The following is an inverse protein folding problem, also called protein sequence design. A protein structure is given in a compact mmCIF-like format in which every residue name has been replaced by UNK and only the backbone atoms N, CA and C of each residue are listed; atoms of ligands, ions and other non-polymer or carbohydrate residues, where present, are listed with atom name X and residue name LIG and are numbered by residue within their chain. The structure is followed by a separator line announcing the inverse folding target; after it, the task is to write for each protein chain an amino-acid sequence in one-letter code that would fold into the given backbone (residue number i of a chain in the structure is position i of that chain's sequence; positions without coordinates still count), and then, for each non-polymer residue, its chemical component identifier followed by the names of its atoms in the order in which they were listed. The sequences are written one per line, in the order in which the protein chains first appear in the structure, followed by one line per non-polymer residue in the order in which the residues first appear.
data_IF_588443812084
#
_entry.id   IF_588443812084
#
_cell.length_a   1.000
_cell.length_b   1.000
_cell.length_c   1.000
_cell.angle_alpha   90.00
_cell.angle_beta   90.00
_cell.angle_gamma   90.00
#
_symmetry.space_group_name_H-M   'P 1'
#
loop_
_entity.id
_entity.type
_entity.pdbx_description
1 polymer ?
#
# COMPACT_ATOMS: atom_id res chain seq x y z
N UNK A 1 -13.29 26.48 5.64
CA UNK A 1 -12.14 26.50 4.64
C UNK A 1 -11.61 25.19 3.98
N UNK A 2 -11.00 24.52 4.38
CA UNK A 2 -10.35 23.30 3.93
C UNK A 2 -11.62 22.03 3.81
N UNK A 3 -12.36 21.72 4.90
CA UNK A 3 -14.09 20.88 4.96
C UNK A 3 -12.51 19.45 5.22
N UNK A 4 -13.72 18.37 5.20
CA UNK A 4 -12.86 17.30 5.38
C UNK A 4 -11.77 17.01 3.88
N UNK A 5 -12.51 16.85 3.25
CA UNK A 5 -11.78 16.94 2.12
C UNK A 5 -10.24 17.42 1.81
N UNK A 6 -10.07 18.65 1.68
CA UNK A 6 -9.04 19.22 2.13
C UNK A 6 -7.96 18.95 3.51
N UNK A 7 -8.66 18.37 4.34
CA UNK A 7 -7.64 17.84 5.61
C UNK A 7 -6.83 16.44 4.86
N UNK A 8 -7.78 15.66 4.08
CA UNK A 8 -7.38 14.49 3.63
C UNK A 8 -6.40 14.66 2.57
N UNK A 9 -6.33 16.13 1.98
CA UNK A 9 -5.17 15.78 0.81
C UNK A 9 -4.07 16.43 1.57
N UNK A 10 -4.12 17.40 2.31
CA UNK A 10 -2.75 17.24 3.58
C UNK A 10 -2.55 16.15 3.69
N UNK A 11 -3.22 15.38 4.71
CA UNK A 11 -2.47 14.21 5.12
C UNK A 11 -1.95 12.90 4.01
N UNK A 12 -2.48 13.03 2.99
CA UNK A 12 -2.10 12.35 1.94
C UNK A 12 -0.55 12.88 1.15
N UNK A 13 -0.57 14.21 1.02
CA UNK A 13 0.65 15.00 0.72
C UNK A 13 1.92 14.56 1.75
N UNK A 14 1.37 14.63 3.28
CA UNK A 14 2.48 14.59 3.81
C UNK A 14 3.24 13.03 4.25
N UNK A 15 2.27 12.24 3.83
CA UNK A 15 2.21 10.84 3.72
C UNK A 15 3.14 10.10 2.30
N UNK A 16 3.42 11.58 1.23
CA UNK A 16 3.75 11.18 0.23
C UNK A 16 5.32 11.10 0.12
N UNK A 17 6.20 11.43 1.57
CA UNK A 17 7.44 11.28 1.76
C UNK A 17 8.40 12.17 0.50
N UNK A 18 7.85 13.39 -0.06
CA UNK A 18 8.14 13.84 -0.99
C UNK A 18 9.36 15.38 0.22
N UNK A 19 10.69 15.10 -0.55
CA UNK A 19 11.29 16.34 -0.29
C UNK A 19 10.62 17.44 0.32
N UNK A 20 9.69 18.27 -0.92
CA UNK A 20 9.57 19.45 -0.61
C UNK A 20 8.06 19.42 0.20
N UNK A 21 7.35 18.28 0.36
CA UNK A 21 5.88 18.40 0.81
C UNK A 21 5.45 19.09 2.24
N UNK A 22 6.85 19.53 2.75
CA UNK A 22 6.62 20.62 4.44
C UNK A 22 6.28 21.64 3.52
N UNK A 23 7.22 22.16 3.18
CA UNK A 23 7.08 23.51 2.08
C UNK A 23 5.98 24.20 1.34
N UNK A 24 5.41 23.23 0.63
CA UNK A 24 3.90 23.09 0.24
C UNK A 24 3.06 22.89 1.03
N UNK A 25 3.01 22.42 2.09
CA UNK A 25 1.76 22.30 2.76
C UNK A 25 2.08 23.55 3.66
N UNK A 26 2.80 24.01 4.27
CA UNK A 26 2.87 25.37 4.74
C UNK A 26 2.54 26.73 3.95
N UNK A 27 2.82 26.28 2.88
CA UNK A 27 2.27 27.44 1.77
C UNK A 27 0.81 27.16 1.22
N UNK A 28 0.33 25.85 1.65
CA UNK A 28 -1.17 25.61 1.06
C UNK A 28 -2.02 26.17 2.06
N UNK A 29 -1.44 26.22 3.38
CA UNK A 29 -1.82 26.68 5.05
C UNK A 29 -1.63 28.13 4.98
N UNK A 30 -0.78 28.58 4.68
CA UNK A 30 -0.87 30.46 4.43
C UNK A 30 -1.60 30.79 3.30
N UNK A 31 -1.52 29.86 2.37
CA UNK A 31 -2.76 30.56 1.22
C UNK A 31 -4.11 30.57 1.53
N UNK A 32 -4.23 29.50 2.35
CA UNK A 32 -5.88 29.27 2.59
C UNK A 32 -6.06 30.30 4.03
N UNK A 33 -5.44 30.61 5.02
CA UNK A 33 -5.06 31.44 5.79
C UNK A 33 -5.59 33.20 4.94
N UNK A 34 -4.92 33.33 4.39
CA UNK A 34 -5.01 34.66 3.43
C UNK A 34 -6.32 34.58 2.74
N UNK A 35 -6.46 33.43 2.34
CA UNK A 35 -7.79 33.51 1.13
C UNK A 35 -9.31 32.68 1.74
N UNK A 36 -9.73 33.58 2.78
CA UNK A 36 -10.42 32.92 4.16
C UNK A 36 -11.97 31.92 3.36
N UNK A 37 -12.54 32.67 2.37
CA UNK A 37 -14.18 32.89 1.56
C UNK A 37 -13.46 32.05 0.11
N UNK A 38 -12.52 31.74 -0.12
CA UNK A 38 -12.12 30.77 -1.51
C UNK A 38 -11.57 29.50 -1.32
N UNK A 39 -12.48 28.43 -2.30
CA UNK A 39 -11.70 27.42 -2.46
C UNK A 39 -10.46 26.97 -3.27
N UNK A 40 -9.48 27.31 -2.30
CA UNK A 40 -8.06 27.29 -2.77
C UNK A 40 -7.32 26.57 -3.01
N UNK A 41 -7.81 24.87 -3.10
CA UNK A 41 -7.71 23.95 -3.43
C UNK A 41 -8.03 23.50 -4.93
N UNK A 42 -8.87 24.10 -5.51
CA UNK A 42 -9.17 24.41 -6.67
C UNK A 42 -8.35 25.16 -7.87
N UNK A 43 -7.57 26.09 -7.24
CA UNK A 43 -6.60 26.97 -7.80
C UNK A 43 -5.81 26.74 -8.32
N UNK A 44 -5.94 25.78 -9.71
CA UNK A 44 -4.54 24.95 -10.42
C UNK A 44 -3.74 26.22 -11.16
N UNK A 45 -4.06 27.27 -11.12
CA UNK A 45 -2.56 28.02 -11.38
C UNK A 45 -1.54 28.65 -9.97
N UNK A 46 -2.05 28.04 -9.17
CA UNK A 46 -0.99 28.60 -7.79
C UNK A 46 -0.11 26.98 -8.29
N UNK A 47 1.14 27.51 -8.45
CA UNK A 47 2.29 25.88 -8.32
C UNK A 47 2.14 25.10 -7.23
N UNK A 48 1.86 25.48 -6.30
CA UNK A 48 1.89 25.04 -4.68
C UNK A 48 0.47 23.88 -4.80
N UNK A 49 -0.43 24.60 -5.35
CA UNK A 49 -2.12 23.81 -5.49
C UNK A 49 -1.62 22.56 -6.04
N UNK A 50 -1.43 23.23 -7.45
CA UNK A 50 -1.16 21.92 -8.31
C UNK A 50 0.23 20.91 -7.61
N UNK A 51 1.31 21.17 -7.34
CA UNK A 51 2.22 20.47 -7.05
C UNK A 51 1.43 19.12 -5.90
N UNK A 52 -0.02 20.30 -4.99
CA UNK A 52 -0.22 19.42 -4.16
C UNK A 52 -1.69 17.96 -4.22
N UNK A 53 -1.54 18.78 -5.39
CA UNK A 53 -2.76 17.55 -6.11
C UNK A 53 -2.06 16.67 -6.91
N UNK A 54 -0.74 16.61 -7.55
CA UNK A 54 0.09 15.59 -7.88
C UNK A 54 0.34 15.02 -6.92
N UNK A 55 0.84 15.16 -5.89
CA UNK A 55 1.12 14.11 -4.86
C UNK A 55 0.14 13.93 -4.01
N UNK A 56 -1.10 14.33 -4.22
CA UNK A 56 -1.84 13.43 -3.66
C UNK A 56 -2.70 12.11 -4.39
N UNK A 57 -2.48 13.15 -5.78
CA UNK A 57 -3.11 11.56 -7.14
C UNK A 57 -1.91 10.68 -6.81
N UNK A 58 -0.48 10.90 -6.64
CA UNK A 58 0.50 9.67 -6.62
C UNK A 58 0.11 8.45 -5.52
N UNK A 59 -0.22 9.19 -4.32
CA UNK A 59 -0.60 8.40 -2.98
C UNK A 59 -1.69 7.46 -3.46
N UNK A 60 -2.63 8.39 -3.57
CA UNK A 60 -4.21 7.56 -4.02
C UNK A 60 -3.65 6.29 -4.76
N UNK A 61 -3.01 6.69 -6.09
CA UNK A 61 -2.53 5.19 -6.29
C UNK A 61 -1.82 4.37 -6.42
N UNK A 62 -1.20 4.83 -5.36
CA UNK A 62 -0.20 3.70 -4.32
C UNK A 62 -1.37 3.08 -3.39
N UNK A 63 -1.95 3.67 -2.50
CA UNK A 63 -2.57 3.09 -1.62
C UNK A 63 -3.50 2.19 -2.58
N UNK A 64 -4.30 2.71 -4.29
CA UNK A 64 -5.16 1.94 -4.52
C UNK A 64 -4.29 1.06 -4.67
N UNK A 65 -3.02 0.03 -5.30
CA UNK A 65 -2.28 -0.53 -5.69
C UNK A 65 -1.92 -1.07 -4.59
N UNK A 66 -1.61 -1.28 -3.31
CA UNK A 66 -1.64 -1.75 -2.08
C UNK A 66 -2.98 -2.49 -1.56
N UNK A 67 -3.87 -2.22 -1.88
CA UNK A 67 -5.57 -2.71 -2.13
C UNK A 67 -5.60 -3.58 -2.96
N UNK A 68 -4.76 -3.46 -4.24
CA UNK A 68 -4.92 -4.85 -5.19
C UNK A 68 -3.77 -5.91 -5.24
N UNK A 69 -2.74 -5.54 -4.88
CA UNK A 69 -1.43 -6.69 -5.00
C UNK A 69 -0.85 -7.34 -3.62
N UNK A 70 -1.59 -6.74 -2.12
CA UNK A 70 -1.01 -7.70 -1.40
C UNK A 70 -1.47 -8.99 -1.01
N UNK A 71 -0.72 -9.96 -1.45
CA UNK A 71 -0.77 -11.35 -1.04
C UNK A 71 -0.73 -11.70 0.55
N UNK A 72 -1.64 -12.45 0.67
CA UNK A 72 -1.56 -12.69 2.47
C UNK A 72 -0.90 -14.56 2.42
N UNK A 73 0.15 -14.22 3.29
CA UNK A 73 0.86 -15.93 3.50
C UNK A 73 0.36 -16.23 4.83
N UNK A 74 -0.39 -17.66 4.91
CA UNK A 74 -0.79 -18.30 6.12
C UNK A 74 0.54 -18.38 7.16
N UNK A 75 0.86 -18.11 8.02
CA UNK A 75 1.96 -18.30 9.27
C UNK A 75 1.58 -19.83 9.82
N UNK A 76 2.51 -20.29 10.55
CA UNK A 76 2.31 -21.52 11.72
C UNK A 76 1.33 -21.09 12.79
N UNK A 77 1.51 -19.81 13.40
CA UNK A 77 0.71 -19.45 14.08
C UNK A 77 -0.81 -18.75 13.86
N UNK A 78 -1.02 -19.42 12.78
CA UNK A 78 -2.71 -19.02 11.81
C UNK A 78 -2.69 -17.17 11.93
N UNK A 79 -1.03 -16.74 12.02
CA UNK A 79 -1.24 -15.29 11.35
C UNK A 79 -1.33 -15.08 9.74
N UNK A 80 -2.07 -14.33 8.90
CA UNK A 80 -2.35 -14.20 7.55
C UNK A 80 -1.15 -13.12 7.30
N UNK A 81 0.07 -13.22 6.84
CA UNK A 81 1.12 -12.42 7.15
C UNK A 81 1.33 -11.55 5.20
N UNK A 82 1.37 -10.28 5.12
CA UNK A 82 2.27 -10.02 3.98
C UNK A 82 3.22 -8.48 3.81
N UNK A 83 3.84 -9.12 3.13
CA UNK A 83 5.04 -7.94 3.53
C UNK A 83 5.00 -6.93 1.77
N UNK A 84 5.52 -5.79 2.31
CA UNK A 84 5.49 -4.64 1.29
C UNK A 84 6.47 -3.64 0.78
N UNK A 85 6.40 -3.04 0.26
CA UNK A 85 6.95 -2.40 -0.01
C UNK A 85 6.68 -1.06 -0.87
N UNK A 86 6.22 -0.18 -0.67
CA UNK A 86 5.10 0.96 -1.26
C UNK A 86 6.09 2.13 -1.88
N UNK A 87 5.99 2.98 -2.37
CA UNK A 87 6.46 4.02 -2.57
C UNK A 87 6.38 5.11 -1.75
N UNK A 88 5.06 4.95 -1.27
CA UNK A 88 4.59 5.93 -0.32
C UNK A 88 4.31 5.80 0.65
N UNK A 89 4.06 6.13 2.16
CA UNK A 89 3.86 6.02 3.70
C UNK A 89 2.02 5.53 3.80
N UNK A 90 1.48 4.52 2.87
CA UNK A 90 0.29 4.50 2.94
C UNK A 90 -0.67 2.88 3.20
N UNK A 91 0.60 2.67 4.62
CA UNK A 91 -0.32 1.64 5.43
C UNK A 91 -1.36 2.28 6.29
N UNK A 92 -1.22 2.97 6.61
CA UNK A 92 -2.47 3.47 7.36
C UNK A 92 -3.64 3.99 6.74
N UNK A 93 -3.38 4.26 5.38
CA UNK A 93 -4.45 4.52 4.21
C UNK A 93 -5.36 3.11 3.66
N UNK A 94 -5.19 2.29 3.83
CA UNK A 94 -4.96 0.44 3.28
C UNK A 94 -6.02 -0.40 4.75
N UNK A 95 -5.39 0.55 5.91
CA UNK A 95 -6.14 -0.38 7.16
C UNK A 95 -7.51 -0.82 7.15
N UNK A 96 -8.29 0.16 7.03
CA UNK A 96 -9.80 0.13 7.00
C UNK A 96 -9.89 -0.69 6.20
N UNK A 97 -9.86 -0.99 4.32
CA UNK A 97 -10.21 -1.75 3.63
C UNK A 97 -9.81 -3.35 4.50
N UNK A 98 -8.55 -3.29 4.91
CA UNK A 98 -8.37 -4.87 5.18
C UNK A 98 -9.02 -5.17 6.36
N UNK A 99 -9.30 -4.44 6.88
CA UNK A 99 -9.76 -4.79 8.49
C UNK A 99 -11.61 -5.04 7.86
N UNK A 100 -11.91 -4.01 6.93
CA UNK A 100 -13.46 -4.82 6.19
C UNK A 100 -13.93 -6.28 5.58
N UNK A 101 -12.54 -6.51 5.03
CA UNK A 101 -12.33 -7.22 4.39
C UNK A 101 -11.90 -8.67 4.88
N UNK A 102 -11.42 -8.49 5.58
CA UNK A 102 -10.79 -10.24 6.51
C UNK A 102 -10.95 -9.81 7.97
N UNK A 103 -12.24 -9.83 8.23
CA UNK A 103 -12.89 -9.84 9.47
C UNK A 103 -12.80 -10.63 10.74
N UNK A 104 -12.71 -11.50 10.04
CA UNK A 104 -12.72 -13.39 11.03
C UNK A 104 -11.20 -14.07 10.69
N UNK A 105 -10.18 -13.35 10.12
CA UNK A 105 -8.81 -13.66 10.20
C UNK A 105 -7.73 -12.03 10.98
N UNK A 106 -6.76 -13.17 11.19
CA UNK A 106 -5.42 -12.56 12.11
C UNK A 106 -5.00 -12.48 11.12
N UNK A 107 -4.20 -10.87 10.65
CA UNK A 107 -3.57 -10.34 9.96
C UNK A 107 -2.39 -9.09 10.26
N UNK A 108 -1.01 -9.39 9.53
CA UNK A 108 -0.07 -8.32 9.42
C UNK A 108 0.66 -8.35 8.29
N UNK A 109 0.50 -6.81 7.92
CA UNK A 109 0.96 -5.90 6.63
C UNK A 109 2.27 -5.45 7.01
N UNK A 110 3.15 -5.84 6.42
CA UNK A 110 4.63 -5.64 7.55
C UNK A 110 5.01 -4.68 6.05
N UNK A 111 5.64 -3.18 5.95
CA UNK A 111 6.33 -2.35 5.34
C UNK A 111 7.51 -2.49 5.63
N UNK A 112 8.11 -2.96 4.83
CA UNK A 112 9.77 -3.72 4.90
C UNK A 112 10.63 -2.44 4.51
N UNK A 113 10.07 -0.79 3.96
CA UNK A 113 10.78 -0.06 3.80
C UNK A 113 10.87 0.94 5.01
N UNK A 114 9.78 1.14 5.50
CA UNK A 114 9.69 1.61 7.03
C UNK A 114 10.00 1.00 7.87
N UNK A 115 10.09 -0.19 8.39
CA UNK A 115 10.77 -0.87 9.37
C UNK A 115 9.31 -1.05 10.70
N UNK A 116 7.88 -0.94 9.88
CA UNK A 116 6.42 -1.01 10.69
C UNK A 116 5.96 -1.94 10.03
N UNK A 117 4.84 -2.54 10.89
CA UNK A 117 3.58 -3.04 10.41
C UNK A 117 2.56 -2.63 11.27
N UNK A 118 1.63 -3.37 10.35
CA UNK A 118 -0.17 -3.16 11.23
C UNK A 118 -0.47 -4.22 11.31
N UNK A 119 -0.73 -4.63 12.84
CA UNK A 119 -1.41 -6.22 12.95
C UNK A 119 -2.51 -5.74 13.43
N UNK A 120 -3.69 -7.04 12.76
CA UNK A 120 -5.50 -6.91 13.09
C UNK A 120 -5.40 -8.05 14.01
N UNK A 121 -5.83 -7.90 15.29
CA UNK A 121 -6.08 -8.99 15.72
C UNK A 121 -7.91 -9.64 16.13
N UNK A 122 -8.62 -9.68 15.50
CA UNK A 122 -10.27 -9.63 15.00
C UNK A 122 -11.08 -8.51 15.74
N UNK A 123 -10.20 -8.06 16.51
CA UNK A 123 -11.19 -6.71 17.86
C UNK A 123 -10.16 -5.56 17.32
N UNK A 124 -9.07 -5.52 17.53
CA UNK A 124 -8.46 -3.77 16.86
C UNK A 124 -7.16 -4.29 16.64
N UNK A 125 -6.69 -2.79 15.56
CA UNK A 125 -5.93 -2.74 14.68
C UNK A 125 -4.95 -2.01 15.85
N UNK A 126 -3.39 -2.46 15.88
CA UNK A 126 -2.23 -1.88 16.48
C UNK A 126 -1.00 -1.89 15.30
N UNK A 127 -0.43 -0.54 16.13
CA UNK A 127 0.78 -0.35 15.00
C UNK A 127 1.55 -0.92 15.96
N UNK A 128 2.88 -1.71 14.80
CA UNK A 128 3.83 -2.86 15.23
C UNK A 128 5.37 -2.45 14.83
N UNK A 129 6.44 -2.58 15.46
CA UNK A 129 7.46 -2.08 14.84
C UNK A 129 8.41 -3.34 15.10
N UNK A 130 9.19 -3.82 14.68
CA UNK A 130 9.95 -5.06 14.16
C UNK A 130 11.59 -4.88 14.23
N UNK A 131 12.42 -4.75 15.36
CA UNK A 131 13.59 -4.60 15.36
C UNK A 131 14.51 -4.87 13.86
N UNK A 132 15.25 -3.86 13.37
CA UNK A 132 15.69 -3.86 12.05
C UNK A 132 16.65 -5.13 12.03
N UNK A 133 17.09 -5.73 13.21
CA UNK A 133 18.33 -7.15 13.59
C UNK A 133 18.09 -8.09 12.29
N UNK A 134 16.63 -8.26 11.54
CA UNK A 134 16.78 -9.33 10.92
C UNK A 134 16.08 -9.00 9.81
N UNK A 135 17.28 -8.73 8.65
CA UNK A 135 15.99 -8.65 7.86
C UNK A 135 14.98 -9.92 7.52
N UNK A 136 14.17 -10.23 7.07
CA UNK A 136 13.55 -11.26 7.08
C UNK A 136 13.56 -12.39 5.19
N UNK A 137 14.89 -12.60 5.47
CA UNK A 137 14.98 -13.63 4.83
C UNK A 137 14.48 -14.48 4.37
N UNK A 138 14.29 -14.63 2.71
CA UNK A 138 13.28 -15.01 1.93
C UNK A 138 13.26 -16.96 2.18
N UNK A 139 14.49 -17.25 3.16
CA UNK A 139 14.84 -18.69 3.66
C UNK A 139 14.53 -18.78 4.74
N UNK A 140 14.36 -17.74 5.56
CA UNK A 140 13.45 -18.14 7.23
C UNK A 140 12.10 -17.90 7.07
N UNK A 141 11.82 -17.04 5.98
CA UNK A 141 9.85 -16.66 5.63
C UNK A 141 9.70 -18.27 5.61
N UNK A 142 10.03 -18.91 4.52
CA UNK A 142 9.31 -20.26 4.27
C UNK A 142 8.89 -21.15 5.48
N UNK A 143 10.39 -21.03 6.31
CA UNK A 143 10.27 -21.96 7.45
C UNK A 143 9.47 -21.56 8.27
N UNK A 144 9.09 -20.29 7.83
CA UNK A 144 7.37 -19.76 9.21
C UNK A 144 5.95 -19.52 8.66
N UNK A 145 6.01 -20.34 7.39
CA UNK A 145 4.85 -20.90 6.85
C UNK A 145 4.21 -22.14 7.37
N UNK A 146 2.75 -22.29 7.42
CA UNK A 146 2.25 -23.39 7.00
C UNK A 146 2.31 -24.04 6.26
N UNK A 147 2.09 -25.24 6.63
CA UNK A 147 2.15 -26.40 5.67
C UNK A 147 1.39 -26.58 4.65
N UNK A 148 0.13 -26.18 5.14
CA UNK A 148 -0.61 -26.00 3.68
C UNK A 148 -1.02 -24.59 2.70
N UNK A 149 0.14 -23.67 3.14
CA UNK A 149 0.30 -22.32 2.90
C UNK A 149 1.03 -22.72 1.08
N UNK A 150 1.62 -23.78 1.68
CA UNK A 150 3.18 -24.47 0.11
C UNK A 150 1.81 -24.94 -0.52
N UNK A 151 0.92 -25.61 -0.27
CA UNK A 151 -0.08 -26.20 -0.93
C UNK A 151 -0.92 -25.23 -1.87
N UNK A 152 -1.36 -24.34 -0.80
CA UNK A 152 -2.38 -23.05 -1.59
C UNK A 152 -1.65 -22.43 -2.44
N UNK A 153 -0.37 -21.96 -2.62
CA UNK A 153 0.56 -21.26 -3.07
C UNK A 153 0.61 -22.10 -4.49
N UNK A 154 0.96 -22.93 -4.62
CA UNK A 154 0.93 -24.21 -5.92
C UNK A 154 -0.54 -24.27 -6.53
N UNK A 155 -1.37 -24.40 -5.94
CA UNK A 155 -2.72 -24.44 -6.72
C UNK A 155 -3.10 -23.05 -6.82
N UNK A 156 -2.54 -21.64 -6.14
CA UNK A 156 -2.91 -20.26 -7.30
C UNK A 156 -2.01 -20.22 -8.60
N UNK A 157 -0.75 -20.89 -8.52
CA UNK A 157 -0.11 -20.48 -9.49
C UNK A 157 -1.02 -21.84 -10.95
N UNK A 158 -1.30 -22.82 -10.78
CA UNK A 158 -1.75 -23.48 -11.35
C UNK A 158 -3.18 -22.91 -11.97
N UNK A 159 -3.86 -22.52 -11.05
CA UNK A 159 -4.94 -21.65 -11.31
C UNK A 159 -4.92 -20.36 -12.12
N UNK A 160 -3.75 -19.84 -11.88
CA UNK A 160 -3.54 -18.51 -12.50
C UNK A 160 -3.16 -19.03 -14.20
N UNK A 161 -2.04 -19.80 -14.36
CA UNK A 161 -1.63 -20.47 -15.56
C UNK A 161 -3.01 -21.16 -16.34
N UNK A 162 -3.57 -21.60 -15.86
CA UNK A 162 -4.97 -22.42 -16.67
C UNK A 162 -5.99 -21.47 -17.22
N UNK A 163 -6.31 -20.37 -15.95
CA UNK A 163 -7.08 -19.42 -16.33
C UNK A 163 -7.26 -18.34 -17.37
N UNK A 164 -5.59 -18.19 -17.81
CA UNK A 164 -4.78 -17.59 -18.79
C UNK A 164 -5.48 -17.88 -20.27
N UNK A 165 -5.70 -16.69 -20.99
CA UNK A 165 -6.29 -16.64 -22.09
C UNK A 165 -4.96 -16.72 -23.14
N UNK A 166 -4.23 -17.04 -23.65
CA UNK A 166 -2.92 -17.11 -24.06
C UNK A 166 -3.33 -15.89 -25.57
N UNK A 167 -4.23 -15.98 -26.10
CA UNK A 167 -4.41 -14.97 -27.29
C UNK A 167 -5.12 -13.62 -26.99
N UNK A 168 -5.40 -13.69 -25.37
CA UNK A 168 -5.68 -12.11 -24.93
C UNK A 168 -4.11 -11.73 -24.30
N UNK A 169 -3.17 -12.20 -24.37
CA UNK A 169 -1.65 -12.05 -23.26
C UNK A 169 -1.60 -10.45 -24.25
N UNK A 170 -1.32 -9.58 -23.29
CA UNK A 170 -0.55 -8.37 -24.11
C UNK A 170 0.57 -8.03 -22.43
N UNK A 171 1.20 -8.01 -22.95
CA UNK A 171 2.49 -8.05 -21.74
C UNK A 171 2.86 -6.36 -21.65
N UNK A 172 2.65 -5.90 -22.61
CA UNK A 172 2.99 -4.09 -22.24
C UNK A 172 2.28 -3.73 -21.36
N UNK A 173 0.63 -3.99 -21.61
CA UNK A 173 -0.88 -3.59 -20.76
C UNK A 173 -0.27 -4.21 -19.76
N UNK A 174 0.12 -5.39 -19.87
CA UNK A 174 0.11 -5.82 -18.08
C UNK A 174 0.98 -5.25 -17.11
N UNK A 175 2.23 -4.83 -17.86
CA UNK A 175 3.42 -4.55 -16.98
C UNK A 175 3.40 -2.69 -16.51
N UNK A 176 2.10 -1.87 -17.69
CA UNK A 176 1.44 -0.97 -17.07
C UNK A 176 0.48 -0.66 -16.35
N UNK A 177 -0.23 -1.99 -15.45
CA UNK A 177 -1.22 -2.58 -14.58
C UNK A 177 -0.49 -2.92 -13.36
N UNK A 178 0.51 -3.64 -13.85
CA UNK A 178 0.59 -4.21 -12.64
C UNK A 178 2.52 -3.64 -12.61
N UNK A 179 3.13 -3.03 -12.45
CA UNK A 179 4.33 -2.58 -12.72
C UNK A 179 5.29 -3.70 -11.69
N UNK A 180 6.48 -4.08 -12.47
CA UNK A 180 7.76 -4.95 -11.87
C UNK A 180 7.85 -5.13 -10.55
N UNK A 181 7.96 -3.72 -9.96
CA UNK A 181 8.62 -3.81 -8.89
C UNK A 181 7.61 -4.45 -7.61
N UNK A 182 6.17 -4.76 -8.22
CA UNK A 182 5.44 -5.70 -7.36
C UNK A 182 5.66 -7.11 -7.62
N UNK A 183 5.73 -7.43 -8.34
CA UNK A 183 5.78 -9.05 -8.86
C UNK A 183 6.43 -9.45 -7.49
N UNK A 184 7.72 -9.57 -6.90
CA UNK A 184 8.87 -9.90 -5.71
C UNK A 184 7.91 -10.65 -4.91
N UNK A 185 6.58 -9.43 -4.39
CA UNK A 185 5.55 -9.68 -3.69
C UNK A 185 4.04 -10.69 -4.20
N UNK A 186 3.77 -11.16 -5.23
CA UNK A 186 3.44 -11.65 -5.86
C UNK A 186 3.58 -13.06 -6.04
N UNK A 187 2.37 -14.22 -6.06
CA UNK A 187 2.98 -15.63 -5.34
C UNK A 187 2.50 -16.18 -6.90
N UNK A 188 1.73 -15.62 -8.17
CA UNK A 188 1.72 -15.81 -9.42
C UNK A 188 2.76 -14.93 -10.40
N UNK A 189 3.71 -14.71 -9.60
CA UNK A 189 5.00 -14.37 -10.45
C UNK A 189 6.14 -14.56 -9.60
N UNK A 190 6.40 -15.18 -8.79
CA UNK A 190 7.52 -16.10 -7.76
C UNK A 190 7.82 -17.14 -9.38
N UNK A 191 8.69 -17.34 -9.58
CA UNK A 191 9.27 -18.13 -10.68
C UNK A 191 10.09 -19.06 -10.07
N UNK A 192 9.07 -20.65 -9.92
CA UNK A 192 9.40 -21.90 -9.34
C UNK A 192 10.96 -22.00 -9.79
#
# INVERSE_FOLDING_TARGET
QLGKEGIQQILHTFLSEDASREKILLQIINYALANPDQNILKNFSNPDVMQLAKLVKSVHRESHRMKAFIRFELLKDGIYFAQIFPDFDVLTLIIKHFKNRYQDQKWLIYDSKRGYGVYYDLTSVEIISLDHTSSFDESQKKELLDEKEINYQKLWIEYFDHTNIKERKNDKLHVQHVPKRYWKYLTEKKIL
#
